data_IF_709546886888
#
_entry.id   IF_709546886888
#
_cell.length_a   1.000
_cell.length_b   1.000
_cell.length_c   1.000
_cell.angle_alpha   90.00
_cell.angle_beta   90.00
_cell.angle_gamma   90.00
#
_symmetry.space_group_name_H-M   'P 1'
#
loop_
_entity.id
_entity.type
_entity.pdbx_description
1 polymer ?
#
# COMPACT_ATOMS: atom_id res chain seq x y z
N UNK A 1 45.21 -45.47 -10.94
CA UNK A 1 45.00 -44.62 -11.93
C UNK A 1 44.18 -43.75 -11.34
N UNK A 2 43.99 -42.53 -12.19
CA UNK A 2 43.18 -41.38 -11.84
C UNK A 2 42.78 -40.64 -12.90
N UNK A 3 41.97 -40.74 -14.20
CA UNK A 3 41.94 -39.55 -15.07
C UNK A 3 41.82 -38.49 -14.72
N UNK A 4 42.84 -37.59 -15.42
CA UNK A 4 42.68 -36.18 -15.59
C UNK A 4 41.33 -35.94 -16.98
N UNK A 5 40.86 -34.95 -16.84
CA UNK A 5 39.72 -35.05 -17.76
C UNK A 5 38.60 -34.39 -17.60
N UNK A 6 37.61 -34.35 -16.33
CA UNK A 6 36.22 -33.91 -16.31
C UNK A 6 36.38 -32.88 -15.45
N UNK A 7 36.08 -31.32 -16.03
CA UNK A 7 35.91 -30.50 -14.84
C UNK A 7 34.18 -30.90 -15.04
N UNK A 8 33.65 -30.95 -13.53
CA UNK A 8 31.83 -31.25 -13.10
C UNK A 8 31.80 -29.89 -13.68
N UNK A 9 30.57 -29.77 -15.01
CA UNK A 9 30.32 -28.42 -15.03
C UNK A 9 28.99 -28.02 -13.87
N UNK A 10 29.29 -27.42 -12.63
CA UNK A 10 28.50 -27.30 -11.74
C UNK A 10 27.15 -26.41 -12.16
N UNK A 11 26.37 -26.96 -13.11
CA UNK A 11 25.43 -25.62 -12.95
C UNK A 11 24.00 -25.38 -11.66
N UNK A 12 24.59 -24.65 -10.99
CA UNK A 12 23.39 -24.19 -9.96
C UNK A 12 22.31 -23.76 -10.66
N UNK A 13 21.16 -23.91 -10.66
CA UNK A 13 19.86 -23.42 -10.95
C UNK A 13 19.42 -22.79 -10.06
N UNK A 14 19.97 -21.47 -9.74
CA UNK A 14 19.55 -20.38 -8.55
C UNK A 14 17.82 -19.87 -9.14
N UNK A 15 17.44 -20.98 -8.22
CA UNK A 15 15.97 -20.58 -8.74
C UNK A 15 15.98 -19.22 -7.26
N UNK A 16 15.31 -17.79 -8.30
CA UNK A 16 15.21 -16.34 -7.13
C UNK A 16 13.99 -16.79 -6.61
N UNK A 17 13.95 -16.29 -5.34
CA UNK A 17 12.63 -16.54 -4.52
C UNK A 17 11.76 -15.37 -5.53
N UNK A 18 10.26 -16.29 -5.72
CA UNK A 18 9.33 -15.44 -6.36
C UNK A 18 9.20 -13.89 -6.01
N UNK A 19 9.43 -13.36 -6.96
CA UNK A 19 8.87 -11.84 -6.67
C UNK A 19 7.20 -11.50 -6.31
N UNK A 20 6.55 -10.76 -6.37
CA UNK A 20 5.05 -10.58 -6.30
C UNK A 20 5.05 -10.27 -7.43
N UNK A 21 5.11 -10.08 -8.91
CA UNK A 21 5.42 -9.69 -9.80
C UNK A 21 4.47 -11.26 -10.62
N UNK A 22 5.28 -12.21 -10.41
CA UNK A 22 5.30 -13.33 -10.67
C UNK A 22 3.68 -14.39 -10.46
N UNK A 23 3.76 -13.61 -8.88
CA UNK A 23 2.07 -14.29 -8.08
C UNK A 23 0.82 -13.44 -8.86
N UNK A 24 1.39 -12.38 -8.62
CA UNK A 24 0.38 -11.40 -8.35
C UNK A 24 0.05 -10.38 -10.11
N UNK A 25 -0.69 -9.81 -10.97
CA UNK A 25 -0.51 -9.18 -11.99
C UNK A 25 -1.36 -7.90 -11.56
N UNK A 26 -0.36 -6.75 -11.40
CA UNK A 26 -0.67 -5.53 -11.07
C UNK A 26 -0.82 -4.76 -12.18
N UNK A 27 -2.51 -3.95 -12.47
CA UNK A 27 -2.88 -3.35 -13.42
C UNK A 27 -2.94 -1.76 -12.76
N UNK A 28 -2.42 -0.50 -13.54
CA UNK A 28 -2.66 0.26 -12.90
C UNK A 28 -4.00 1.21 -12.32
N UNK A 29 -4.41 2.13 -11.53
CA UNK A 29 -3.74 2.56 -10.50
C UNK A 29 -3.03 1.21 -9.48
N UNK A 30 -3.97 0.35 -9.11
CA UNK A 30 -3.46 -0.60 -8.12
C UNK A 30 -4.26 -2.07 -8.03
N UNK A 31 -5.12 -2.32 -9.44
CA UNK A 31 -5.64 -3.50 -8.98
C UNK A 31 -5.06 -5.03 -8.99
N UNK A 32 -4.65 -5.59 -8.34
CA UNK A 32 -4.15 -6.63 -8.23
C UNK A 32 -4.65 -7.67 -8.24
N UNK A 33 -4.62 -8.61 -9.58
CA UNK A 33 -5.41 -9.78 -10.04
C UNK A 33 -4.63 -11.31 -9.71
N UNK A 34 -4.20 -12.27 -8.92
CA UNK A 34 -3.50 -13.30 -9.19
C UNK A 34 -3.77 -14.34 -9.49
N UNK A 35 -1.92 -14.64 -10.02
CA UNK A 35 -1.92 -15.67 -11.12
C UNK A 35 -2.06 -16.71 -10.96
N UNK A 36 -2.59 -17.16 -9.94
CA UNK A 36 -2.06 -18.24 -8.52
C UNK A 36 -3.22 -17.81 -7.85
N UNK A 37 -3.59 -19.37 -7.09
CA UNK A 37 -4.16 -19.11 -5.69
C UNK A 37 -3.70 -18.55 -4.61
N UNK A 38 -3.48 -17.60 -3.86
CA UNK A 38 -3.10 -16.89 -2.71
C UNK A 38 -3.61 -16.93 -1.73
N UNK A 39 -2.73 -17.12 -0.49
CA UNK A 39 -3.32 -16.14 1.09
C UNK A 39 -2.79 -14.77 0.60
N UNK A 40 -3.62 -13.91 1.48
CA UNK A 40 -3.57 -12.53 1.41
C UNK A 40 -3.49 -11.84 2.33
N UNK A 41 -2.67 -11.40 3.43
CA UNK A 41 -2.81 -11.04 4.46
C UNK A 41 -2.45 -9.58 4.29
N UNK A 42 -2.96 -8.49 5.11
CA UNK A 42 -3.04 -6.90 5.24
C UNK A 42 -3.09 -6.47 6.44
N UNK A 43 -2.35 -5.24 6.58
CA UNK A 43 -1.40 -4.62 7.58
C UNK A 43 -2.09 -2.98 7.31
N UNK A 44 -2.54 -2.03 8.32
CA UNK A 44 -2.88 -1.16 8.09
C UNK A 44 -1.40 -0.61 8.79
N UNK A 45 -0.59 0.64 7.90
CA UNK A 45 0.83 1.12 8.07
C UNK A 45 0.60 1.96 8.75
N UNK A 46 -0.77 3.19 8.26
CA UNK A 46 -0.94 4.64 9.09
C UNK A 46 -2.45 5.18 8.38
N UNK A 47 -3.16 6.06 9.11
CA UNK A 47 -4.14 6.15 8.83
C UNK A 47 -4.23 7.79 9.39
N UNK A 48 -3.40 8.96 8.48
CA UNK A 48 -2.73 10.50 9.28
C UNK A 48 -4.07 11.63 8.40
N UNK A 49 -5.07 11.24 8.20
CA UNK A 49 -6.14 12.18 7.69
C UNK A 49 -6.37 13.24 9.53
N UNK A 50 -6.07 14.74 9.20
CA UNK A 50 -5.84 15.17 10.43
C UNK A 50 -6.72 16.30 10.12
N UNK A 51 -8.12 16.52 11.21
CA UNK A 51 -8.77 17.77 11.67
C UNK A 51 -8.24 18.52 12.17
N UNK A 52 -8.16 19.86 11.64
CA UNK A 52 -7.30 20.90 12.05
C UNK A 52 -8.75 22.31 12.23
N UNK A 53 -8.32 22.85 13.12
CA UNK A 53 -9.19 24.16 13.86
C UNK A 53 -8.53 24.97 13.75
N UNK A 54 -8.57 26.24 12.76
CA UNK A 54 -7.84 27.72 12.41
C UNK A 54 -8.36 28.94 13.61
N UNK A 55 -7.83 29.50 13.58
CA UNK A 55 -8.20 31.18 14.50
C UNK A 55 -8.21 32.01 12.88
N UNK A 56 -8.73 33.47 13.50
CA UNK A 56 -9.37 34.24 12.61
C UNK A 56 -7.64 34.88 11.96
N UNK A 57 -6.21 34.50 12.38
CA UNK A 57 -5.42 34.92 11.85
C UNK A 57 -4.64 33.17 10.95
N UNK A 58 -5.60 32.17 10.50
CA UNK A 58 -4.95 30.94 10.03
C UNK A 58 -4.13 29.95 10.77
N UNK A 59 -4.02 29.64 11.76
CA UNK A 59 -3.21 29.53 12.91
C UNK A 59 -3.89 28.00 13.27
N UNK A 60 -3.66 27.20 13.85
CA UNK A 60 -3.67 25.77 14.46
C UNK A 60 -3.98 25.89 15.91
N UNK A 61 -5.21 26.36 16.41
CA UNK A 61 -5.70 26.13 17.66
C UNK A 61 -5.80 24.61 17.97
N UNK A 62 -6.11 23.62 17.74
CA UNK A 62 -6.70 22.66 17.71
C UNK A 62 -6.41 21.13 16.65
N UNK A 63 -6.02 20.23 16.49
CA UNK A 63 -6.15 19.38 15.77
C UNK A 63 -6.56 18.01 16.81
N UNK A 64 -6.91 17.24 15.79
CA UNK A 64 -7.36 15.69 16.19
C UNK A 64 -7.19 14.83 15.08
N UNK A 65 -6.93 13.24 15.18
CA UNK A 65 -6.92 12.35 13.55
C UNK A 65 -8.46 12.22 13.58
N UNK A 66 -8.97 12.05 12.24
CA UNK A 66 -10.01 11.44 11.64
C UNK A 66 -10.26 10.39 11.70
N UNK A 67 -11.84 9.78 12.13
CA UNK A 67 -11.49 8.24 11.50
C UNK A 67 -11.52 8.32 10.18
N UNK A 68 -10.63 7.22 9.92
CA UNK A 68 -10.25 6.65 8.76
C UNK A 68 -10.80 5.37 8.28
N UNK A 69 -11.41 4.70 7.01
CA UNK A 69 -11.65 3.52 6.96
C UNK A 69 -10.79 2.95 5.92
N UNK A 70 -10.44 1.89 5.82
CA UNK A 70 -10.06 0.99 4.89
C UNK A 70 -10.87 -0.07 4.35
N UNK A 71 -11.24 -0.54 3.43
CA UNK A 71 -12.14 -1.60 2.96
C UNK A 71 -11.37 -2.40 1.56
N UNK A 72 -11.68 -3.24 1.70
CA UNK A 72 -11.05 -4.37 0.23
C UNK A 72 -12.40 -5.13 -0.74
N UNK A 73 -12.31 -4.98 -2.26
CA UNK A 73 -13.39 -5.97 -2.57
C UNK A 73 -12.41 -6.61 -3.46
N UNK A 74 -13.24 -7.97 -3.86
CA UNK A 74 -12.58 -9.15 -4.12
C UNK A 74 -13.42 -9.93 -5.72
N UNK A 75 -13.20 -9.83 -6.51
CA UNK A 75 -13.64 -10.34 -7.34
C UNK A 75 -14.88 -9.51 -7.84
N UNK A 76 -14.41 -8.42 -7.55
CA UNK A 76 -15.59 -6.95 -7.98
C UNK A 76 -16.90 -7.28 -6.96
N UNK A 77 -16.80 -7.45 -5.51
CA UNK A 77 -17.78 -7.62 -4.98
C UNK A 77 -18.10 -5.89 -4.35
N UNK A 78 -18.85 -6.06 -3.46
CA UNK A 78 -18.99 -4.43 -2.89
C UNK A 78 -17.77 -4.52 -1.79
N UNK A 79 -17.43 -3.34 -1.41
CA UNK A 79 -16.52 -3.09 -0.64
C UNK A 79 -16.75 -3.79 0.80
N UNK A 80 -15.77 -4.32 1.75
CA UNK A 80 -15.89 -4.81 2.74
C UNK A 80 -15.28 -3.93 3.94
N UNK A 81 -15.18 -3.48 4.95
CA UNK A 81 -14.64 -2.76 5.96
C UNK A 81 -13.26 -4.07 6.45
N UNK A 82 -12.06 -3.27 6.39
CA UNK A 82 -11.02 -4.22 6.98
C UNK A 82 -10.01 -3.12 7.83
N UNK A 83 -10.29 -2.12 8.10
CA UNK A 83 -10.08 -1.36 9.32
C UNK A 83 -10.87 0.25 9.66
N UNK A 84 -11.68 0.73 10.45
CA UNK A 84 -11.99 1.81 10.72
C UNK A 84 -11.54 2.44 11.98
N UNK A 85 -10.46 3.60 12.34
CA UNK A 85 -10.09 3.89 13.33
C UNK A 85 -9.17 4.83 12.84
N UNK A 86 -8.38 5.68 14.01
CA UNK A 86 -7.66 6.92 13.99
C UNK A 86 -6.32 6.67 14.17
N UNK A 87 -5.16 7.13 13.62
CA UNK A 87 -4.07 6.83 13.53
C UNK A 87 -3.38 6.40 14.75
N UNK A 88 -3.92 6.69 15.96
CA UNK A 88 -3.43 6.59 17.36
C UNK A 88 -3.38 4.89 17.63
N UNK A 89 -4.61 4.65 16.94
CA UNK A 89 -4.95 2.94 16.52
C UNK A 89 -4.34 2.02 16.10
N UNK A 90 -3.50 2.54 15.14
CA UNK A 90 -3.27 1.87 14.15
C UNK A 90 -1.63 1.11 14.60
N UNK A 91 -1.96 -0.26 14.34
CA UNK A 91 -0.37 -0.88 14.83
C UNK A 91 -0.17 -1.59 13.71
N UNK A 92 1.14 -1.46 13.11
CA UNK A 92 1.62 -1.30 11.67
C UNK A 92 2.31 -3.05 11.45
N UNK A 93 2.29 -3.78 12.73
CA UNK A 93 2.55 -5.11 12.59
C UNK A 93 1.45 -6.56 12.58
N UNK A 94 0.19 -5.62 12.98
CA UNK A 94 -0.84 -6.54 12.84
C UNK A 94 -1.68 -6.57 11.76
N UNK A 95 -1.72 -7.92 11.24
CA UNK A 95 -2.60 -8.43 10.27
C UNK A 95 -4.19 -7.93 10.49
N UNK A 96 -4.72 -6.80 9.78
CA UNK A 96 -6.44 -6.59 9.83
C UNK A 96 -6.72 -7.09 9.26
N UNK A 97 -7.17 -8.17 8.02
CA UNK A 97 -7.79 -9.04 7.38
C UNK A 97 -6.84 -10.14 6.55
N UNK A 98 -7.20 -11.20 6.37
CA UNK A 98 -6.95 -12.33 6.05
C UNK A 98 -7.86 -13.22 5.13
N UNK A 99 -7.15 -13.39 3.61
CA UNK A 99 -8.17 -13.99 2.53
C UNK A 99 -7.36 -14.84 1.93
N UNK A 100 -8.08 -15.82 1.69
CA UNK A 100 -7.70 -16.84 0.12
C UNK A 100 -8.36 -16.49 -1.06
N UNK A 101 -7.67 -16.48 -2.10
CA UNK A 101 -8.05 -15.67 -3.09
C UNK A 101 -7.73 -16.48 -4.60
N UNK A 102 -8.78 -16.91 -5.18
CA UNK A 102 -8.30 -17.62 -6.41
C UNK A 102 -8.08 -16.78 -7.81
N UNK A 103 -7.08 -17.55 -8.37
CA UNK A 103 -6.72 -16.86 -9.52
C UNK A 103 -7.83 -16.11 -10.38
N UNK A 104 -6.98 -15.14 -10.77
CA UNK A 104 -8.08 -14.11 -11.96
C UNK A 104 -9.28 -13.49 -10.84
N UNK A 105 -9.51 -13.33 -9.89
CA UNK A 105 -10.08 -12.64 -8.88
C UNK A 105 -9.44 -11.41 -8.80
N UNK A 106 -10.16 -10.24 -9.36
CA UNK A 106 -9.35 -8.76 -9.51
C UNK A 106 -9.59 -8.61 -7.91
N UNK A 107 -8.12 -7.56 -6.70
CA UNK A 107 -8.46 -6.90 -5.37
C UNK A 107 -8.34 -5.89 -5.39
N UNK A 108 -8.99 -5.20 -5.26
CA UNK A 108 -8.83 -3.45 -4.98
C UNK A 108 -9.46 -3.26 -3.57
N UNK A 109 -8.57 -2.20 -2.82
CA UNK A 109 -8.32 -1.49 -1.48
C UNK A 109 -9.32 0.08 -2.17
N UNK A 110 -9.68 0.34 -0.82
CA UNK A 110 -10.25 1.74 -1.14
C UNK A 110 -9.55 2.49 0.41
N UNK A 111 -10.62 3.60 0.49
CA UNK A 111 -10.02 4.42 1.80
C UNK A 111 -11.32 5.39 1.70
N UNK A 112 -11.67 6.05 3.06
CA UNK A 112 -11.93 7.24 2.83
C UNK A 112 -12.10 7.85 4.31
N UNK A 113 -12.48 9.54 4.62
CA UNK A 113 -12.48 9.75 5.99
C UNK A 113 -13.65 10.17 6.82
N UNK A 114 -13.75 10.44 8.12
CA UNK A 114 -14.76 10.76 8.41
C UNK A 114 -14.59 12.40 9.27
N UNK A 115 -15.06 13.27 8.35
CA UNK A 115 -15.51 14.95 9.06
C UNK A 115 -16.99 15.20 8.68
N UNK A 116 -17.93 15.48 9.86
CA UNK A 116 -19.09 15.75 9.84
C UNK A 116 -19.94 14.96 8.51
N UNK A 117 -19.56 14.07 8.08
CA UNK A 117 -20.12 13.25 7.30
C UNK A 117 -18.33 12.07 6.80
N UNK A 118 -19.08 11.30 5.68
CA UNK A 118 -18.13 10.79 5.29
C UNK A 118 -17.73 11.43 4.33
N UNK A 119 -16.16 10.98 3.48
CA UNK A 119 -16.07 11.79 2.34
C UNK A 119 -15.95 10.74 1.37
N UNK A 120 -15.88 10.92 0.05
CA UNK A 120 -15.76 10.06 -1.19
C UNK A 120 -15.11 8.74 -1.05
N UNK A 121 -15.24 7.95 -1.34
CA UNK A 121 -14.73 6.56 -1.78
C UNK A 121 -13.80 6.29 -2.68
N UNK A 122 -12.37 6.51 -2.36
CA UNK A 122 -11.62 6.84 -3.31
C UNK A 122 -10.77 4.66 -3.39
N UNK A 123 -10.62 4.30 -4.38
CA UNK A 123 -10.06 3.27 -4.72
C UNK A 123 -8.94 2.85 -5.63
N UNK A 124 -8.47 1.69 -5.69
CA UNK A 124 -7.35 1.40 -6.71
C UNK A 124 -7.75 0.79 -7.74
N UNK A 125 -9.26 0.83 -8.51
CA UNK A 125 -9.39 0.50 -9.33
C UNK A 125 -9.48 1.16 -10.56
N UNK A 126 -9.89 2.75 -9.79
CA UNK A 126 -10.23 3.86 -11.06
C UNK A 126 -9.53 4.79 -10.47
N UNK A 127 -9.05 5.57 -11.24
CA UNK A 127 -8.38 7.11 -10.32
C UNK A 127 -6.92 7.12 -10.02
N UNK A 128 -6.68 8.56 -8.98
CA UNK A 128 -4.80 8.70 -9.13
C UNK A 128 -4.74 9.00 -6.95
N UNK A 129 -5.60 9.15 -6.48
CA UNK A 129 -6.29 8.40 -4.95
C UNK A 129 -5.42 7.65 -4.48
N UNK A 130 -5.56 6.31 -5.23
CA UNK A 130 -4.94 4.77 -4.21
C UNK A 130 -3.97 4.39 -5.47
N UNK A 131 -2.79 4.12 -4.99
CA UNK A 131 -1.65 3.46 -6.20
C UNK A 131 -1.29 2.39 -5.05
N UNK A 132 -0.95 1.32 -5.99
CA UNK A 132 -0.51 -0.15 -5.94
C UNK A 132 0.99 0.61 -6.01
N UNK A 133 1.87 -0.14 -5.38
CA UNK A 133 3.46 -0.23 -5.67
C UNK A 133 4.09 -1.10 -4.99
N UNK A 134 5.01 -1.63 -5.61
CA UNK A 134 6.16 -2.91 -5.31
C UNK A 134 7.23 -2.36 -5.23
N UNK A 135 8.24 -3.14 -4.59
CA UNK A 135 9.82 -3.21 -3.91
C UNK A 135 10.43 -2.76 -5.15
N UNK A 136 10.87 -1.25 -5.58
CA UNK A 136 11.84 -0.07 -6.37
C UNK A 136 11.05 0.42 -6.72
N UNK A 137 9.76 0.51 -6.66
CA UNK A 137 8.76 1.65 -7.18
C UNK A 137 9.00 2.67 -6.68
N UNK A 138 9.05 3.99 -7.44
CA UNK A 138 8.97 5.49 -7.06
C UNK A 138 7.51 6.08 -6.47
N UNK A 139 7.37 6.28 -5.48
CA UNK A 139 6.03 6.90 -4.88
C UNK A 139 5.89 7.96 -6.14
N UNK A 140 4.27 8.14 -6.62
CA UNK A 140 4.63 8.83 -7.17
C UNK A 140 3.81 10.22 -7.54
N UNK A 141 4.79 10.84 -6.26
CA UNK A 141 4.23 12.37 -5.72
C UNK A 141 5.45 13.17 -6.60
N UNK A 142 5.03 14.83 -6.71
CA UNK A 142 5.50 15.80 -7.27
C UNK A 142 6.61 16.16 -6.72
N UNK A 143 7.03 15.90 -5.32
CA UNK A 143 8.15 15.83 -4.36
C UNK A 143 9.06 14.72 -4.11
N UNK A 144 10.15 14.06 -3.51
CA UNK A 144 10.25 12.95 -3.11
C UNK A 144 10.04 13.10 -2.04
N UNK A 145 9.47 11.38 -1.93
CA UNK A 145 8.84 11.41 -0.01
C UNK A 145 9.29 12.12 0.71
N UNK A 146 11.15 11.48 0.51
CA UNK A 146 11.71 11.70 1.79
C UNK A 146 12.17 13.10 2.23
N UNK A 147 11.53 14.19 1.20
CA UNK A 147 12.12 15.72 0.74
C UNK A 147 10.70 16.39 1.24
N UNK A 148 9.18 15.67 1.30
CA UNK A 148 8.33 16.49 2.15
C UNK A 148 8.88 16.56 3.46
N UNK A 149 8.07 18.51 4.03
CA UNK A 149 8.31 18.70 5.04
C UNK A 149 7.53 18.18 6.14
N UNK A 150 6.67 17.22 5.92
CA UNK A 150 5.61 16.40 6.98
C UNK A 150 5.41 14.94 6.34
N UNK A 151 6.67 14.29 6.00
CA UNK A 151 6.39 12.70 5.72
C UNK A 151 5.89 12.29 7.38
N UNK A 152 4.77 11.80 6.85
CA UNK A 152 4.18 10.46 8.10
C UNK A 152 5.06 10.08 8.12
N UNK A 153 5.25 9.34 9.38
CA UNK A 153 6.62 8.88 10.05
C UNK A 153 6.40 7.55 9.67
N UNK A 154 5.24 7.06 9.39
CA UNK A 154 4.60 5.71 9.28
C UNK A 154 5.30 4.98 8.22
N UNK A 155 5.66 5.97 7.23
CA UNK A 155 5.80 5.34 5.48
C UNK A 155 7.44 5.55 5.64
N UNK A 156 8.14 6.22 6.24
CA UNK A 156 9.86 6.19 6.66
C UNK A 156 10.78 5.20 6.35
N UNK A 157 9.91 4.05 6.93
CA UNK A 157 10.49 2.32 7.69
C UNK A 157 10.27 1.71 5.73
N UNK A 158 9.78 2.14 5.11
CA UNK A 158 9.05 1.49 4.27
C UNK A 158 9.62 2.40 3.13
N UNK A 159 10.76 2.87 3.28
CA UNK A 159 11.60 3.70 1.67
C UNK A 159 12.96 3.19 2.29
N UNK A 160 13.74 3.05 0.64
CA UNK A 160 15.52 3.09 0.83
C UNK A 160 15.51 4.43 0.96
N UNK A 161 17.04 4.79 0.74
CA UNK A 161 17.97 6.06 0.81
C UNK A 161 18.01 6.76 0.13
N UNK A 162 17.09 6.24 -1.20
CA UNK A 162 16.62 7.10 -2.15
C UNK A 162 15.10 7.41 -2.62
N UNK A 163 14.58 6.91 -1.80
CA UNK A 163 12.88 7.54 -1.27
C UNK A 163 12.21 6.61 -2.35
N UNK A 164 12.46 5.77 -2.58
CA UNK A 164 12.05 4.39 -3.22
C UNK A 164 11.38 3.13 -2.45
N UNK A 165 10.18 2.68 -2.91
CA UNK A 165 9.66 1.69 -1.92
C UNK A 165 10.54 0.74 -1.55
N UNK A 166 10.42 0.50 -0.14
CA UNK A 166 11.53 -0.70 0.48
C UNK A 166 10.83 -1.75 1.02
N UNK A 167 10.21 -3.29 0.73
CA UNK A 167 8.88 -3.60 0.68
C UNK A 167 9.86 -5.12 0.62
N UNK A 168 9.23 -6.49 1.48
CA UNK A 168 9.63 -7.50 1.07
C UNK A 168 8.93 -8.01 -0.64
N UNK A 169 9.61 -8.86 -1.26
CA UNK A 169 9.53 -9.12 -2.54
C UNK A 169 7.82 -10.23 -2.46
N UNK A 170 7.66 -10.36 -1.71
CA UNK A 170 5.76 -10.64 -1.97
C UNK A 170 4.97 -9.41 -1.42
N UNK A 171 5.10 -8.79 -1.27
CA UNK A 171 4.14 -7.21 -0.83
C UNK A 171 3.99 -6.09 -1.73
N UNK A 172 3.22 -5.77 -2.01
CA UNK A 172 2.57 -4.76 -2.16
C UNK A 172 1.97 -3.42 -1.72
N UNK A 173 2.69 -2.27 -1.71
CA UNK A 173 2.28 -1.62 -0.47
C UNK A 173 0.99 -0.25 -1.33
N UNK A 174 -0.22 0.17 -0.80
CA UNK A 174 -0.91 0.70 -1.29
C UNK A 174 -1.13 1.85 -0.78
N UNK A 175 -0.88 3.35 -0.97
CA UNK A 175 -0.39 4.49 -0.47
C UNK A 175 -1.64 5.19 -1.04
N UNK A 176 -2.38 6.08 -0.35
CA UNK A 176 -3.63 6.81 -0.37
C UNK A 176 -3.43 8.09 -0.02
N UNK A 177 -4.46 8.76 -0.89
CA UNK A 177 -4.73 10.38 -1.08
C UNK A 177 -6.32 10.27 -0.50
N UNK A 178 -6.87 10.74 0.67
CA UNK A 178 -8.12 10.82 0.82
C UNK A 178 -8.57 12.18 1.23
N UNK A 179 -7.92 13.41 0.99
CA UNK A 179 -8.44 14.29 1.44
C UNK A 179 -8.72 15.58 -0.04
N UNK A 180 -7.35 15.13 -0.86
CA UNK A 180 -7.09 16.23 -1.87
C UNK A 180 -7.32 15.25 -3.46
N UNK A 181 -7.93 16.04 -4.50
CA UNK A 181 -8.20 14.90 -5.39
C UNK A 181 -7.62 15.93 -6.83
N UNK A 182 -6.89 17.07 -6.16
CA UNK A 182 -5.77 17.88 -7.50
C UNK A 182 -4.29 17.23 -7.10
N UNK A 183 -3.76 16.80 -7.89
CA UNK A 183 -2.21 16.36 -8.05
C UNK A 183 -1.74 17.34 -7.61
N UNK A 184 -1.59 18.79 -8.33
CA UNK A 184 -1.26 19.65 -8.15
C UNK A 184 -1.49 20.50 -6.84
N UNK A 185 -1.88 20.44 -5.89
CA UNK A 185 -2.38 20.49 -4.46
C UNK A 185 -0.80 19.97 -3.64
N UNK A 186 -0.42 20.75 -2.75
CA UNK A 186 0.53 20.61 -2.18
C UNK A 186 0.21 19.44 -1.34
N UNK A 187 -1.45 19.39 -0.87
CA UNK A 187 -1.93 18.50 0.38
C UNK A 187 -1.94 17.02 -0.52
N UNK A 188 -2.10 16.81 -1.59
CA UNK A 188 -2.06 15.65 -2.54
C UNK A 188 -0.63 14.80 -2.82
N UNK A 189 -0.66 14.02 -1.21
CA UNK A 189 0.57 13.29 -1.17
C UNK A 189 0.85 11.80 -0.76
N UNK A 190 -0.24 11.29 -1.16
CA UNK A 190 -0.70 9.90 -0.79
C UNK A 190 -0.18 9.30 0.08
N UNK A 191 -0.35 10.33 1.71
CA UNK A 191 -0.01 9.74 2.70
C UNK A 191 -0.99 9.23 3.93
N UNK A 192 -2.36 9.70 3.37
CA UNK A 192 -3.48 10.12 4.23
C UNK A 192 -3.16 8.27 5.27
N UNK A 193 -3.60 7.34 4.22
CA UNK A 193 -3.74 6.09 4.52
C UNK A 193 -2.39 5.05 3.79
N UNK A 194 -2.16 4.17 4.39
CA UNK A 194 -1.23 3.48 3.87
C UNK A 194 -1.84 1.78 4.15
N UNK A 195 -1.58 0.77 3.17
CA UNK A 195 -1.77 -0.57 3.85
C UNK A 195 -0.17 -1.42 3.15
N UNK A 196 -0.13 -2.40 3.88
CA UNK A 196 1.10 -3.19 3.63
C UNK A 196 0.06 -4.35 3.36
N UNK A 197 0.27 -5.17 1.94
CA UNK A 197 -0.60 -6.43 1.71
C UNK A 197 0.62 -7.63 1.55
N UNK A 198 -0.02 -8.66 1.96
CA UNK A 198 1.65 -9.71 1.76
C UNK A 198 0.66 -10.72 0.97
N UNK A 199 0.90 -11.12 -0.24
CA UNK A 199 1.20 -12.51 -0.88
C UNK A 199 1.66 -13.71 -0.35
N UNK A 200 0.84 -14.80 -0.71
CA UNK A 200 1.63 -16.32 -0.27
C UNK A 200 0.66 -17.15 -1.38
N UNK A 201 1.86 -17.63 -2.33
CA UNK A 201 1.40 -18.89 -2.82
C UNK A 201 0.32 -19.78 -1.98
N UNK A 202 -0.67 -20.68 -2.43
CA UNK A 202 -1.40 -21.83 -1.68
C UNK A 202 -1.67 -22.90 -2.87
N UNK A 203 -1.32 -24.59 -2.38
CA UNK A 203 -1.78 -25.38 -3.10
C UNK A 203 -3.26 -25.29 -3.31
#
# INVERSE_FOLDING_TARGET
>A
MVRAGTKPTLNWDITYPAVVKDIIKITPPGTCTPKVKVNMDVRVVGASVKVVWLNAWGLVTKWEWAQTQASVSINNSGYSEIFSNTQDKVKPGTVVYTKKVNANQPINFSGRYYFNGWSDQFNSANGQNVVALVNGDTPPTTTPLYQQPTIEDFIKPYLDGQGRIKIGPKDVIYLMELTHTNKNDGGFDLQDLALLVTFQETN
#
